data_IF_085419533497
#
_entry.id   IF_085419533497
#
_cell.length_a   1.000
_cell.length_b   1.000
_cell.length_c   1.000
_cell.angle_alpha   90.00
_cell.angle_beta   90.00
_cell.angle_gamma   90.00
#
_symmetry.space_group_name_H-M   'P 1'
#
loop_
_entity.id
_entity.type
_entity.pdbx_description
1 polymer ?
#
# COMPACT_ATOMS: atom_id res chain seq x y z
N UNK A 1 -4.96 7.02 -7.22
CA UNK A 1 -4.73 8.80 -6.63
C UNK A 1 -4.44 8.47 -5.34
N UNK A 2 -4.93 7.66 -4.65
CA UNK A 2 -4.82 7.76 -3.03
C UNK A 2 -3.68 6.88 -3.13
N UNK A 3 -3.14 5.53 -3.86
CA UNK A 3 -1.43 4.99 -3.55
C UNK A 3 -0.64 6.07 -3.83
N UNK A 4 -0.90 6.99 -5.12
CA UNK A 4 -0.18 7.89 -5.18
C UNK A 4 0.43 9.16 -3.90
N UNK A 5 -1.09 9.46 -3.31
CA UNK A 5 -1.08 9.99 -1.94
C UNK A 5 -0.11 9.93 -0.65
N UNK A 6 -0.59 8.44 -0.83
CA UNK A 6 0.22 7.55 0.30
C UNK A 6 1.69 7.79 0.04
N UNK A 7 2.05 7.61 -1.29
CA UNK A 7 3.46 7.08 -1.81
C UNK A 7 4.47 8.15 -1.57
N UNK A 8 3.84 9.48 -1.61
CA UNK A 8 4.60 11.00 -1.21
C UNK A 8 4.55 10.86 -0.12
N UNK A 9 3.29 10.77 0.87
CA UNK A 9 2.79 11.14 2.17
C UNK A 9 3.99 10.62 3.20
N UNK A 10 4.24 8.98 2.59
CA UNK A 10 5.19 8.52 3.50
C UNK A 10 6.14 7.88 2.75
N UNK A 11 6.63 8.18 1.65
CA UNK A 11 7.92 8.73 0.81
C UNK A 11 8.05 6.46 0.73
N UNK A 12 7.01 6.28 0.34
CA UNK A 12 7.00 4.81 -0.49
C UNK A 12 7.97 4.36 -1.37
N UNK A 13 8.70 3.69 -1.14
CA UNK A 13 9.56 2.68 -2.40
C UNK A 13 8.67 2.45 -3.93
N UNK A 14 9.05 2.50 -4.62
CA UNK A 14 8.18 1.66 -5.78
C UNK A 14 7.23 0.87 -5.37
N UNK A 15 8.44 -0.30 -4.98
CA UNK A 15 8.10 -1.70 -4.59
C UNK A 15 7.05 -1.47 -3.49
N UNK A 16 7.18 -0.68 -2.50
CA UNK A 16 5.97 -0.67 -1.19
C UNK A 16 5.04 -0.27 -2.24
N UNK A 17 5.11 0.47 -2.74
CA UNK A 17 3.75 0.89 -3.14
C UNK A 17 2.62 0.45 -4.32
N UNK A 18 3.74 -0.44 -4.89
CA UNK A 18 3.15 -1.70 -5.60
C UNK A 18 2.61 -3.08 -4.76
N UNK A 19 3.52 -2.91 -4.00
CA UNK A 19 2.87 -3.95 -2.51
C UNK A 19 1.85 -3.34 -2.20
N UNK A 20 1.45 -1.98 -1.81
CA UNK A 20 0.30 -1.77 -1.31
C UNK A 20 -0.81 -1.82 -2.01
N UNK A 21 -0.61 -1.53 -3.20
CA UNK A 21 -1.98 -1.33 -4.10
C UNK A 21 -2.17 -2.83 -4.26
N UNK A 22 -1.88 -3.57 -4.14
CA UNK A 22 -2.01 -4.97 -4.53
C UNK A 22 -2.80 -5.93 -3.41
N UNK A 23 -1.95 -5.33 -2.18
CA UNK A 23 -3.12 -5.47 -0.79
C UNK A 23 -4.35 -4.78 -1.01
N UNK A 24 -4.68 -3.38 -1.31
CA UNK A 24 -6.10 -3.08 -1.34
C UNK A 24 -6.97 -3.49 -2.64
N UNK A 25 -6.18 -4.59 -3.55
CA UNK A 25 -7.10 -5.12 -4.82
C UNK A 25 -6.92 -6.44 -3.92
N UNK A 26 -7.23 -7.12 -2.93
CA UNK A 26 -7.71 -8.25 -2.00
C UNK A 26 -6.23 -9.20 -2.27
N UNK A 27 -5.01 -8.86 -2.86
CA UNK A 27 -4.23 -9.85 -2.95
C UNK A 27 -3.16 -10.27 -1.55
N UNK A 28 -2.65 -11.27 -1.28
CA UNK A 28 -2.07 -11.84 -0.07
C UNK A 28 -0.71 -11.22 -0.18
N UNK A 29 0.55 -11.13 0.79
CA UNK A 29 1.46 -11.00 0.46
C UNK A 29 2.65 -12.21 -0.19
N UNK A 30 1.66 -12.99 -0.24
CA UNK A 30 2.22 -15.06 -0.58
C UNK A 30 2.08 -14.52 -2.54
N UNK A 31 0.87 -14.16 -2.94
CA UNK A 31 0.22 -13.75 -4.12
C UNK A 31 1.39 -12.71 -4.78
N UNK A 32 1.55 -11.62 -4.18
CA UNK A 32 2.29 -10.44 -4.35
C UNK A 32 3.51 -11.15 -5.08
N UNK A 33 4.11 -11.75 -4.47
CA UNK A 33 5.31 -12.62 -4.11
C UNK A 33 5.51 -13.25 -5.59
N UNK A 34 4.43 -14.70 -5.45
CA UNK A 34 4.16 -14.94 -6.58
C UNK A 34 4.06 -14.42 -7.66
N UNK A 35 3.00 -13.60 -7.71
CA UNK A 35 2.91 -12.86 -9.37
C UNK A 35 4.52 -11.68 -9.85
N UNK A 36 5.05 -11.41 -8.74
CA UNK A 36 6.38 -10.81 -9.12
C UNK A 36 7.43 -11.92 -9.09
N UNK A 37 7.57 -12.83 -8.86
CA UNK A 37 8.92 -14.34 -9.27
C UNK A 37 9.74 -13.67 -8.11
N UNK A 38 9.22 -13.04 -6.89
CA UNK A 38 10.64 -13.18 -5.58
C UNK A 38 10.04 -13.47 -4.78
N UNK A 39 10.84 -13.95 -3.51
CA UNK A 39 10.15 -14.38 -2.30
C UNK A 39 10.39 -13.92 -1.56
N UNK A 40 8.89 -14.82 -0.48
CA UNK A 40 8.35 -14.18 0.23
C UNK A 40 8.85 -13.74 1.34
N UNK A 41 10.21 -14.02 1.45
CA UNK A 41 11.03 -13.28 2.33
C UNK A 41 11.42 -11.36 2.37
N UNK A 42 11.29 -11.66 1.14
CA UNK A 42 11.49 -10.34 0.71
C UNK A 42 9.97 -9.48 0.77
N UNK A 43 8.99 -9.89 0.15
CA UNK A 43 7.94 -9.41 0.27
C UNK A 43 7.94 -8.91 1.97
N UNK A 44 7.94 -10.01 2.59
CA UNK A 44 7.84 -9.48 4.66
C UNK A 44 8.68 -8.34 4.93
N UNK A 45 10.04 -8.35 4.31
CA UNK A 45 10.53 -6.95 4.50
C UNK A 45 10.02 -5.72 4.14
N UNK A 46 9.41 -5.80 2.47
CA UNK A 46 8.77 -4.68 2.17
C UNK A 46 7.81 -4.63 3.15
N UNK A 47 6.96 -5.73 3.35
CA UNK A 47 5.94 -5.03 4.25
C UNK A 47 6.07 -4.22 5.45
N UNK A 48 7.14 -4.89 6.37
CA UNK A 48 7.60 -4.63 7.42
C UNK A 48 8.14 -2.91 7.27
N UNK A 49 8.98 -2.76 6.37
CA UNK A 49 8.91 -1.12 6.30
C UNK A 49 7.59 -0.64 5.75
N UNK A 50 6.91 -0.89 5.50
CA UNK A 50 5.71 -0.48 4.75
C UNK A 50 5.06 0.07 5.90
N UNK A 51 4.45 -0.82 6.81
CA UNK A 51 4.01 -0.57 8.47
C UNK A 51 4.74 0.41 9.01
N UNK A 52 6.08 0.01 9.03
CA UNK A 52 6.50 1.37 9.63
C UNK A 52 6.68 2.66 9.00
N UNK A 53 7.23 2.79 8.09
CA UNK A 53 6.39 4.29 7.16
C UNK A 53 4.88 4.65 7.56
N UNK A 54 4.06 3.69 7.66
CA UNK A 54 2.92 4.15 7.61
C UNK A 54 2.42 4.40 8.97
N UNK A 55 2.90 4.02 10.12
CA UNK A 55 2.89 3.80 11.30
C UNK A 55 1.54 2.51 12.05
N UNK A 56 1.57 1.58 11.32
CA UNK A 56 0.36 0.88 11.28
C UNK A 56 1.42 -0.16 12.04
N UNK A 57 0.25 -1.18 12.38
CA UNK A 57 1.12 -2.52 13.14
C UNK A 57 0.50 -3.51 12.32
N UNK A 58 -0.31 -4.12 11.92
CA UNK A 58 -1.15 -4.92 10.85
C UNK A 58 -1.53 -4.15 9.37
N UNK A 59 -1.45 -4.85 8.89
CA UNK A 59 -1.78 -5.26 7.27
C UNK A 59 -3.36 -4.88 7.23
N UNK A 60 -4.07 -5.26 8.13
CA UNK A 60 -5.67 -4.86 7.69
C UNK A 60 -6.04 -3.21 8.45
N UNK A 61 -4.44 -2.83 9.42
CA UNK A 61 -4.35 -1.23 9.70
C UNK A 61 -4.59 -0.66 8.70
N UNK A 62 -2.83 -0.95 7.59
CA UNK A 62 -2.40 -0.33 6.60
C UNK A 62 -3.80 -0.56 5.88
N UNK A 63 -4.61 -1.04 5.49
CA UNK A 63 -5.23 -1.14 4.43
C UNK A 63 -6.47 -0.11 4.88
N UNK A 64 -7.16 -0.19 6.16
CA UNK A 64 -7.74 0.89 6.42
C UNK A 64 -7.49 1.99 6.26
N UNK A 65 -6.70 2.71 6.69
CA UNK A 65 -5.71 3.90 6.84
C UNK A 65 -5.84 4.31 5.23
N UNK A 66 -5.64 3.66 4.39
CA UNK A 66 -4.99 3.81 2.90
C UNK A 66 -6.73 4.02 2.73
N UNK A 67 -7.51 3.43 2.67
CA UNK A 67 -9.22 3.56 2.60
C UNK A 67 -9.72 4.84 3.06
N UNK A 68 -9.50 5.47 4.28
CA UNK A 68 -9.69 5.95 4.78
C UNK A 68 -9.26 7.65 3.38
N UNK A 69 -7.99 7.39 3.63
CA UNK A 69 -7.05 8.42 2.55
C UNK A 69 -8.48 8.44 1.37
N UNK A 70 -8.68 7.06 0.92
CA UNK A 70 -9.50 7.32 -0.78
C UNK A 70 -10.88 7.89 -0.25
N UNK A 71 -11.63 8.29 1.10
CA UNK A 71 -12.85 9.21 0.80
C UNK A 71 -12.42 10.58 1.66
N UNK A 72 -11.44 10.87 1.84
CA UNK A 72 -10.95 12.58 2.18
C UNK A 72 -10.21 12.76 1.01
N UNK A 73 -9.75 12.29 -0.15
CA UNK A 73 -8.61 12.60 -0.85
C UNK A 73 -10.39 13.14 -2.13
N UNK A 74 -9.71 14.68 -2.59
CA UNK A 74 -9.76 15.02 -3.83
C UNK A 74 -10.22 14.42 -5.06
N UNK A 75 -11.87 13.75 -5.45
CA UNK A 75 -11.93 13.35 -5.99
C UNK A 75 -11.93 14.41 -7.56
N UNK A 76 -11.71 14.43 -7.52
CA UNK A 76 -12.21 15.54 -8.43
C UNK A 76 -12.47 15.90 -8.98
N UNK A 77 -12.53 15.89 -9.13
CA UNK A 77 -13.10 16.75 -8.83
C UNK A 77 -13.89 16.66 -9.57
N UNK A 78 -14.69 16.82 -9.47
CA UNK A 78 -15.33 17.00 -9.92
C UNK A 78 -15.43 18.52 -9.86
N UNK A 79 -15.61 18.53 -10.35
CA UNK A 79 -15.58 19.16 -10.19
C UNK A 79 -15.82 19.90 -11.17
N UNK A 80 -15.71 19.62 -11.39
CA UNK A 80 -15.50 20.40 -11.92
C UNK A 80 -16.14 20.86 -11.42
#
# INVERSE_FOLDING_TARGET
AAVALARQAYRLSPAEAALLLALLGGQTPQDFADARGVRIRTVRAQMSALLFKTRTQRQQDLVALVARLMLVAPQNDFRD
#
